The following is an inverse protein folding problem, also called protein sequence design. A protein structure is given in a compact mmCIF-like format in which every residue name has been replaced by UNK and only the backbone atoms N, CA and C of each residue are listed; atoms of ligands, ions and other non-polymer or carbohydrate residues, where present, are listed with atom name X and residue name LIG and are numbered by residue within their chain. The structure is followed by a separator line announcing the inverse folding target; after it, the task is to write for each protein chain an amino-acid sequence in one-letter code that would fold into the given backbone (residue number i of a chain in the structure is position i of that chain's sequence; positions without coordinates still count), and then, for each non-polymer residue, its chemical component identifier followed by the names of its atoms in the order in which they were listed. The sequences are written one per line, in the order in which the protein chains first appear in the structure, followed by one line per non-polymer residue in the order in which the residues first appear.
data_IF_225775074486
#
_entry.id   IF_225775074486
#
_cell.length_a   1.000
_cell.length_b   1.000
_cell.length_c   1.000
_cell.angle_alpha   90.00
_cell.angle_beta   90.00
_cell.angle_gamma   90.00
#
_symmetry.space_group_name_H-M   'P 1'
#
loop_
_entity.id
_entity.type
_entity.pdbx_description
1 polymer ?
#
# COMPACT_ATOMS: atom_id res chain seq x y z
N UNK A 1 1.10 1.89 29.91
CA UNK A 1 0.70 1.08 29.01
C UNK A 1 2.22 0.42 28.00
N UNK A 2 2.91 0.68 27.25
CA UNK A 2 3.81 0.30 26.46
C UNK A 2 4.50 -0.96 27.82
N UNK A 3 4.87 -0.69 28.95
CA UNK A 3 5.52 -2.15 29.71
C UNK A 3 4.14 -2.98 30.12
N UNK A 4 2.83 -2.86 30.04
CA UNK A 4 2.11 -3.63 30.30
C UNK A 4 1.64 -4.54 28.77
N UNK A 5 1.58 -3.77 27.93
CA UNK A 5 1.69 -4.48 26.65
C UNK A 5 2.70 -5.75 25.95
N UNK A 6 3.74 -5.41 26.64
CA UNK A 6 4.97 -6.01 26.08
C UNK A 6 4.82 -7.15 27.16
N UNK A 7 4.47 -7.70 28.44
CA UNK A 7 4.30 -8.93 29.63
C UNK A 7 2.75 -9.33 28.83
N UNK A 8 2.07 -8.69 28.04
CA UNK A 8 0.83 -9.36 27.75
C UNK A 8 1.08 -10.34 26.83
N UNK A 9 0.16 -11.19 26.20
CA UNK A 9 0.06 -12.06 25.41
C UNK A 9 -0.38 -11.55 24.49
N UNK A 10 -0.11 -11.68 23.51
CA UNK A 10 -1.03 -11.45 21.85
C UNK A 10 -2.44 -11.97 21.58
N UNK A 11 -2.56 -13.43 22.27
CA UNK A 11 -4.35 -13.68 22.47
C UNK A 11 -4.64 -12.95 23.29
N UNK A 12 -4.52 -12.80 24.54
CA UNK A 12 -5.29 -12.07 25.20
C UNK A 12 -5.30 -10.17 24.85
N UNK A 13 -4.64 -9.54 24.47
CA UNK A 13 -4.07 -8.38 23.29
C UNK A 13 -5.30 -8.07 22.72
N UNK A 14 -5.79 -9.04 21.86
CA UNK A 14 -6.64 -9.70 20.62
C UNK A 14 -7.91 -9.50 21.05
N UNK A 15 -7.76 -10.50 21.98
CA UNK A 15 -9.11 -10.51 22.42
C UNK A 15 -9.80 -9.55 23.19
N UNK A 16 -9.06 -8.99 24.16
CA UNK A 16 -9.47 -7.46 24.54
C UNK A 16 -10.32 -6.52 23.46
N UNK A 17 -9.05 -6.74 22.57
CA UNK A 17 -9.38 -5.70 21.14
C UNK A 17 -11.04 -5.91 20.79
N UNK A 18 -11.36 -7.10 20.17
CA UNK A 18 -12.56 -8.05 19.40
C UNK A 18 -13.43 -7.66 20.89
N UNK A 19 -13.20 -7.68 21.64
CA UNK A 19 -14.65 -7.48 22.68
C UNK A 19 -14.70 -6.21 22.88
N UNK A 20 -14.02 -5.74 22.55
CA UNK A 20 -14.30 -4.02 22.59
C UNK A 20 -15.22 -3.73 22.14
N UNK A 21 -14.94 -4.36 20.61
CA UNK A 21 -15.94 -3.20 19.66
C UNK A 21 -16.80 -4.03 18.76
N UNK A 22 -18.25 -3.32 18.45
CA UNK A 22 -19.11 -4.41 17.72
C UNK A 22 -19.60 -3.57 16.76
N UNK A 23 -20.27 -4.25 15.41
CA UNK A 23 -20.49 -3.24 14.18
C UNK A 23 -21.81 -3.68 14.39
N UNK A 24 -22.42 -2.20 14.20
CA UNK A 24 -24.07 -1.90 13.90
C UNK A 24 -24.26 -2.58 12.80
N UNK A 25 -25.03 -3.83 12.62
CA UNK A 25 -25.11 -4.95 10.94
C UNK A 25 -25.88 -3.72 10.38
N UNK A 26 -26.74 -2.66 10.99
CA UNK A 26 -27.92 -1.95 10.39
C UNK A 26 -27.15 -0.80 9.74
N UNK A 27 -26.33 0.13 10.22
CA UNK A 27 -26.11 1.60 10.00
C UNK A 27 -24.14 1.48 9.46
N UNK A 28 -23.77 -0.04 10.02
CA UNK A 28 -22.11 -0.34 9.34
C UNK A 28 -21.41 0.48 10.25
N UNK A 29 -21.75 1.08 11.39
CA UNK A 29 -20.91 1.58 12.28
C UNK A 29 -20.62 0.77 13.54
N UNK A 30 -19.35 1.43 13.40
CA UNK A 30 -18.27 0.82 14.45
C UNK A 30 -18.68 1.54 16.46
N UNK A 31 -19.15 0.50 16.90
CA UNK A 31 -19.92 1.09 18.69
C UNK A 31 -18.77 0.07 19.38
N UNK A 32 -18.75 1.39 20.72
CA UNK A 32 -17.73 0.16 21.71
C UNK A 32 -18.72 -0.48 22.72
N UNK A 33 -18.39 -1.90 22.85
CA UNK A 33 -19.72 -2.40 23.74
C UNK A 33 -18.95 -2.51 25.04
N UNK A 34 -18.22 -2.46 25.70
CA UNK A 34 -17.55 -2.03 26.74
C UNK A 34 -17.12 -0.70 27.07
N UNK A 35 -18.22 -0.33 28.19
CA UNK A 35 -18.11 1.03 28.40
C UNK A 35 -16.84 1.35 29.47
N UNK A 36 -15.93 0.76 29.62
CA UNK A 36 -14.67 0.78 30.64
C UNK A 36 -13.65 1.61 29.66
N UNK A 37 -13.55 2.41 28.84
CA UNK A 37 -12.84 3.16 28.35
C UNK A 37 -12.36 3.05 26.98
N UNK A 38 -12.37 2.08 26.30
CA UNK A 38 -11.42 1.48 25.38
C UNK A 38 -12.29 2.08 23.80
N UNK A 39 -11.20 3.20 23.71
CA UNK A 39 -12.15 4.09 22.13
C UNK A 39 -12.01 3.17 20.74
N UNK A 40 -12.13 3.12 19.69
CA UNK A 40 -11.93 3.08 18.60
C UNK A 40 -10.36 3.12 18.13
N UNK A 41 -9.84 4.13 18.79
CA UNK A 41 -8.27 4.36 18.79
C UNK A 41 -7.46 3.27 19.56
N UNK A 42 -7.63 2.90 20.81
CA UNK A 42 -7.43 2.16 21.91
C UNK A 42 -7.28 0.64 21.10
N UNK A 43 -8.55 0.30 20.38
CA UNK A 43 -8.48 -0.79 19.48
C UNK A 43 -7.40 -0.77 18.55
N UNK A 44 -7.42 -0.01 17.62
CA UNK A 44 -6.69 0.18 16.70
C UNK A 44 -5.42 0.53 17.24
N UNK A 45 -4.59 0.37 17.74
CA UNK A 45 -3.36 0.55 18.94
C UNK A 45 -3.09 -0.87 19.49
N UNK A 46 -3.64 -1.17 19.65
CA UNK A 46 -3.37 -3.03 20.44
C UNK A 46 -3.59 -3.61 19.04
N UNK A 47 -4.30 -3.59 17.85
CA UNK A 47 -4.12 -4.34 16.30
C UNK A 47 -2.67 -4.38 15.95
N UNK A 48 -2.49 -3.12 16.02
CA UNK A 48 -0.93 -2.12 15.21
C UNK A 48 0.22 -2.87 16.04
N UNK A 49 -0.28 -3.07 17.62
CA UNK A 49 0.77 -3.59 18.66
C UNK A 49 1.30 -4.79 18.38
N UNK A 50 0.12 -5.95 18.01
CA UNK A 50 0.17 -6.79 17.94
C UNK A 50 1.26 -7.63 16.55
N UNK A 51 0.80 -6.95 15.75
CA UNK A 51 1.72 -6.84 14.41
C UNK A 51 2.64 -6.47 14.16
N UNK A 52 3.26 -5.76 14.95
CA UNK A 52 4.60 -4.96 15.47
C UNK A 52 5.28 -5.70 16.58
N UNK A 53 4.83 -6.54 16.90
CA UNK A 53 5.52 -7.21 17.90
C UNK A 53 6.62 -8.10 17.62
N UNK A 54 6.36 -8.99 16.57
CA UNK A 54 6.92 -10.08 16.00
C UNK A 54 8.27 -9.23 15.35
N UNK A 55 8.16 -7.89 14.87
CA UNK A 55 9.26 -6.80 14.51
C UNK A 55 9.95 -6.65 15.31
N UNK A 56 9.46 -5.90 16.98
CA UNK A 56 10.59 -5.76 17.46
C UNK A 56 10.86 -6.33 18.63
N UNK A 57 10.39 -7.20 19.47
CA UNK A 57 11.10 -8.40 20.12
C UNK A 57 10.83 -7.74 21.72
N UNK A 58 11.75 -8.38 22.32
CA UNK A 58 10.96 -7.43 24.35
C UNK A 58 12.13 -6.31 23.95
N UNK A 59 11.02 -5.65 25.08
CA UNK A 59 11.41 -4.09 25.72
C UNK A 59 12.41 -4.04 26.39
N UNK A 60 13.82 -3.44 25.97
CA UNK A 60 14.65 -3.31 26.39
C UNK A 60 14.96 -1.36 27.54
N UNK A 61 14.80 -0.81 27.06
CA UNK A 61 14.44 0.06 27.55
C UNK A 61 13.59 1.47 26.83
N UNK A 62 13.06 2.50 27.55
CA UNK A 62 12.47 3.56 27.10
C UNK A 62 13.61 4.98 27.23
N UNK A 63 13.57 5.25 25.79
CA UNK A 63 14.66 6.64 26.09
C UNK A 63 14.58 7.65 26.20
N UNK A 64 13.23 8.03 25.29
CA UNK A 64 12.68 9.74 25.70
C UNK A 64 11.37 9.58 25.88
N UNK A 65 10.59 10.33 26.74
CA UNK A 65 9.28 10.51 26.56
C UNK A 65 9.21 12.50 26.29
N UNK A 66 8.41 12.53 25.37
CA UNK A 66 8.09 14.09 25.07
C UNK A 66 6.65 14.09 24.91
N UNK A 67 6.15 15.24 25.87
CA UNK A 67 5.10 16.02 25.51
C UNK A 67 5.24 16.82 24.62
N UNK A 68 4.30 17.14 23.28
CA UNK A 68 3.93 18.51 22.56
C UNK A 68 2.73 18.43 22.95
N UNK A 69 2.16 19.77 23.77
CA UNK A 69 0.88 20.41 23.61
C UNK A 69 0.55 21.08 22.19
N UNK A 70 -0.61 21.20 21.69
CA UNK A 70 -1.07 21.42 20.76
C UNK A 70 -1.98 22.93 21.28
N UNK A 71 -1.84 23.73 19.89
CA UNK A 71 -2.78 24.80 20.20
C UNK A 71 -3.85 25.01 19.51
N UNK A 72 -4.23 23.36 18.90
CA UNK A 72 -5.61 23.38 18.29
C UNK A 72 -6.63 23.11 19.10
N UNK A 73 -7.90 23.44 19.01
CA UNK A 73 -8.89 23.60 19.31
C UNK A 73 -9.91 21.66 20.04
N UNK A 74 -9.36 21.20 19.26
CA UNK A 74 -9.78 19.82 19.26
C UNK A 74 -8.61 18.69 19.76
N UNK A 75 -7.35 18.66 20.16
CA UNK A 75 -6.20 17.82 20.08
C UNK A 75 -5.70 19.02 21.38
N UNK A 76 -5.50 18.00 22.49
CA UNK A 76 -5.22 18.50 23.80
C UNK A 76 -3.72 18.47 23.58
N UNK A 77 -2.73 17.04 22.88
CA UNK A 77 -1.44 17.20 22.93
C UNK A 77 -0.93 16.07 22.06
N UNK A 78 0.13 15.83 21.95
CA UNK A 78 1.19 14.58 21.21
C UNK A 78 1.82 13.90 22.45
N UNK A 79 2.06 13.11 22.59
CA UNK A 79 2.78 11.88 23.53
C UNK A 79 4.19 11.60 22.57
N UNK A 80 5.09 12.09 22.40
CA UNK A 80 6.28 10.98 21.32
C UNK A 80 7.12 10.33 22.44
N UNK A 81 7.31 8.57 22.73
CA UNK A 81 7.82 7.93 23.37
C UNK A 81 8.96 7.25 22.11
N UNK A 82 10.25 7.17 22.33
CA UNK A 82 11.34 6.57 21.80
C UNK A 82 12.04 5.53 22.45
N UNK A 83 11.95 4.04 22.41
CA UNK A 83 12.15 3.11 22.93
C UNK A 83 12.77 1.90 22.03
N UNK A 84 14.15 1.34 23.12
CA UNK A 84 14.64 0.26 22.38
C UNK A 84 14.20 -0.88 22.43
N UNK A 85 13.91 -2.01 21.35
CA UNK A 85 13.61 -3.26 21.64
C UNK A 85 14.50 -3.88 21.28
N UNK A 86 14.84 -5.60 21.27
CA UNK A 86 15.68 -6.33 20.91
C UNK A 86 16.40 -6.36 19.80
N UNK A 87 15.46 -6.56 18.51
CA UNK A 87 15.62 -5.99 17.11
C UNK A 87 15.63 -4.71 16.46
N UNK A 88 14.88 -4.17 17.35
CA UNK A 88 15.39 -2.40 16.70
C UNK A 88 14.71 -1.46 17.14
N UNK A 89 14.54 -0.08 17.35
CA UNK A 89 14.02 1.07 18.18
C UNK A 89 12.32 1.05 17.62
N UNK A 90 11.73 1.70 18.46
CA UNK A 90 10.98 1.84 18.11
C UNK A 90 10.19 3.44 18.34
N UNK A 91 9.13 4.22 17.91
CA UNK A 91 8.98 5.48 18.05
C UNK A 91 7.13 4.90 18.59
N UNK A 92 6.70 5.63 19.35
CA UNK A 92 5.33 5.40 19.90
C UNK A 92 4.90 7.15 19.80
N UNK A 93 3.53 7.43 19.09
CA UNK A 93 2.95 8.79 18.90
C UNK A 93 1.52 8.62 19.46
N UNK A 94 0.90 9.66 20.71
CA UNK A 94 -0.30 8.97 21.19
C UNK A 94 -0.56 10.19 20.91
N UNK A 95 -1.70 10.68 20.83
CA UNK A 95 -2.63 11.89 20.27
C UNK A 95 -3.43 11.83 21.43
N UNK A 96 -3.70 12.40 22.13
CA UNK A 96 -5.17 12.46 23.23
C UNK A 96 -5.86 14.46 23.14
N UNK A 97 -7.03 13.97 22.75
CA UNK A 97 -8.21 14.85 23.05
C UNK A 97 -8.64 16.12 23.65
N UNK A 98 -9.16 16.70 24.14
CA UNK A 98 -9.25 17.98 25.24
C UNK A 98 -10.05 17.40 26.33
N UNK A 99 -10.56 15.94 26.07
CA UNK A 99 -11.60 15.24 27.33
C UNK A 99 -10.59 14.01 27.91
N UNK A 100 -9.20 14.57 27.13
CA UNK A 100 -7.80 13.51 27.84
C UNK A 100 -8.29 11.88 27.06
N UNK A 101 -9.38 11.92 26.43
CA UNK A 101 -8.99 10.32 25.51
C UNK A 101 -8.08 10.17 24.37
N UNK A 102 -7.55 9.33 24.54
CA UNK A 102 -7.28 8.68 23.23
C UNK A 102 -7.98 9.44 21.89
N UNK A 103 -6.92 9.62 21.37
CA UNK A 103 -7.68 10.09 19.68
C UNK A 103 -6.55 9.21 18.81
N UNK A 104 -5.94 9.34 18.87
CA UNK A 104 -5.02 8.27 17.86
C UNK A 104 -3.84 7.69 18.76
N UNK A 105 -3.46 6.76 17.96
CA UNK A 105 -1.98 6.17 18.04
C UNK A 105 -1.69 5.06 17.35
N UNK A 106 0.25 5.49 16.95
CA UNK A 106 0.97 5.11 15.86
C UNK A 106 2.11 4.58 16.60
N UNK A 107 2.46 3.33 15.81
CA UNK A 107 3.73 2.43 16.25
C UNK A 107 4.40 2.23 15.34
N UNK A 108 5.79 3.02 15.14
CA UNK A 108 6.66 3.12 14.02
C UNK A 108 7.76 2.95 14.19
N UNK A 109 8.29 1.91 13.85
CA UNK A 109 9.15 0.44 14.22
C UNK A 109 10.29 1.60 13.22
N UNK A 110 11.76 1.37 13.58
CA UNK A 110 12.81 2.20 13.05
C UNK A 110 13.46 1.62 12.36
N UNK A 111 12.84 0.92 10.93
CA UNK A 111 13.96 0.20 10.19
C UNK A 111 15.35 1.03 9.36
N UNK A 112 16.40 0.24 9.47
CA UNK A 112 17.50 0.41 8.68
C UNK A 112 17.43 1.12 7.47
N UNK A 113 18.21 1.86 6.77
CA UNK A 113 18.08 2.22 5.80
C UNK A 113 18.26 0.93 4.72
N UNK A 114 19.13 -0.06 5.01
CA UNK A 114 19.28 -1.38 4.14
C UNK A 114 17.69 -2.04 4.19
N UNK A 115 17.30 -1.58 5.67
CA UNK A 115 15.92 -2.91 5.10
C UNK A 115 15.00 -1.95 4.21
N UNK A 116 15.42 -0.47 4.67
CA UNK A 116 14.40 0.33 3.41
C UNK A 116 15.09 -0.28 2.15
N UNK A 117 16.07 -0.02 1.62
CA UNK A 117 16.54 -0.25 0.78
C UNK A 117 16.21 -1.55 -0.23
N UNK A 118 16.28 -2.80 1.03
CA UNK A 118 15.63 -4.38 0.06
C UNK A 118 14.46 -4.37 0.01
N UNK A 119 13.33 -3.12 1.13
CA UNK A 119 11.77 -3.20 0.29
C UNK A 119 11.87 -2.47 -0.46
N UNK A 120 12.32 -1.56 -1.13
CA UNK A 120 12.37 -0.41 -1.96
C UNK A 120 12.88 -1.25 -3.63
N UNK A 121 13.94 -2.11 -3.67
CA UNK A 121 14.12 -3.33 -4.52
C UNK A 121 13.40 -4.15 -4.78
N UNK A 122 12.48 -4.89 -3.84
CA UNK A 122 12.04 -6.10 -3.65
C UNK A 122 10.66 -5.69 -5.06
N UNK A 123 10.23 -4.12 -4.12
CA UNK A 123 8.91 -3.77 -4.98
C UNK A 123 9.24 -3.29 -6.24
N UNK A 124 10.42 -2.86 -6.38
CA UNK A 124 10.55 -2.15 -7.59
C UNK A 124 10.55 -3.50 -8.98
N UNK A 125 11.48 -4.68 -8.30
CA UNK A 125 11.94 -6.36 -8.68
C UNK A 125 10.14 -6.71 -9.51
N UNK A 126 9.79 -6.67 -8.61
CA UNK A 126 8.03 -7.20 -8.66
C UNK A 126 7.56 -6.27 -9.66
N UNK A 127 7.59 -5.14 -9.74
CA UNK A 127 6.38 -3.86 -10.53
C UNK A 127 7.38 -3.87 -11.87
N UNK A 128 8.55 -4.27 -12.28
CA UNK A 128 9.30 -4.26 -13.40
C UNK A 128 9.01 -5.50 -13.89
N UNK A 129 9.12 -6.79 -13.02
CA UNK A 129 9.18 -8.06 -13.13
C UNK A 129 7.94 -8.58 -13.95
N UNK A 130 6.80 -7.87 -13.33
CA UNK A 130 5.21 -8.06 -13.98
C UNK A 130 5.25 -8.04 -15.46
N UNK A 131 5.65 -6.37 -15.88
CA UNK A 131 5.38 -5.94 -17.27
C UNK A 131 6.77 -6.77 -17.97
N UNK A 132 7.78 -7.34 -17.62
CA UNK A 132 8.54 -8.40 -18.62
C UNK A 132 7.79 -9.69 -18.46
N UNK A 133 7.01 -9.90 -17.80
CA UNK A 133 6.60 -11.13 -17.76
C UNK A 133 5.51 -10.74 -19.02
N UNK A 134 5.08 -9.88 -18.89
CA UNK A 134 3.72 -9.89 -19.74
C UNK A 134 4.02 -9.59 -21.55
N UNK A 135 5.14 -8.92 -21.32
CA UNK A 135 5.95 -8.61 -22.55
C UNK A 135 6.61 -9.48 -23.30
N UNK A 136 7.03 -11.02 -22.64
CA UNK A 136 7.36 -12.03 -22.77
C UNK A 136 6.12 -12.65 -23.54
N UNK A 137 5.33 -12.68 -22.69
CA UNK A 137 4.05 -12.94 -23.07
C UNK A 137 3.11 -13.10 -24.28
N UNK A 138 3.46 -11.75 -24.70
CA UNK A 138 2.53 -11.28 -25.83
C UNK A 138 3.64 -11.77 -27.19
N UNK A 139 5.36 -11.61 -27.00
CA UNK A 139 6.03 -11.79 -27.46
C UNK A 139 5.89 -13.25 -27.77
N UNK A 140 5.38 -14.43 -26.87
CA UNK A 140 5.05 -15.77 -27.40
C UNK A 140 4.06 -16.18 -27.90
N UNK A 141 2.88 -14.85 -27.73
CA UNK A 141 1.33 -15.19 -28.38
C UNK A 141 1.79 -14.86 -29.75
N UNK A 142 2.46 -13.67 -30.27
CA UNK A 142 2.85 -13.46 -31.90
C UNK A 142 3.63 -14.48 -32.68
N UNK A 143 4.59 -14.63 -31.77
CA UNK A 143 5.71 -16.11 -32.44
C UNK A 143 4.30 -17.48 -32.50
N UNK A 144 3.09 -17.40 -31.86
CA UNK A 144 2.65 -18.46 -31.75
C UNK A 144 1.47 -18.31 -33.19
N UNK A 145 1.32 -17.19 -33.23
CA UNK A 145 0.37 -16.66 -34.56
C UNK A 145 1.25 -16.30 -35.71
N UNK A 146 2.61 -16.12 -35.91
CA UNK A 146 3.45 -16.36 -36.85
C UNK A 146 3.66 -17.82 -37.51
N UNK A 147 3.91 -18.62 -36.32
CA UNK A 147 3.71 -20.76 -36.82
C UNK A 147 2.69 -21.07 -37.17
N UNK A 148 1.65 -20.74 -36.51
CA UNK A 148 0.15 -20.85 -37.26
C UNK A 148 -0.24 -20.65 -38.64
N UNK A 149 0.07 -19.24 -38.51
CA UNK A 149 -0.12 -19.13 -40.03
C UNK A 149 1.12 -19.14 -41.64
N UNK A 150 2.08 -19.73 -40.84
CA UNK A 150 3.22 -20.81 -41.58
C UNK A 150 2.67 -21.84 -41.95
N UNK A 151 1.61 -22.40 -40.95
CA UNK A 151 1.18 -23.98 -41.37
C UNK A 151 0.39 -23.56 -42.35
N UNK A 152 -0.73 -22.69 -42.08
CA UNK A 152 -1.75 -22.72 -43.15
C UNK A 152 -2.07 -22.25 -44.41
N UNK A 153 -0.34 -21.84 -44.33
CA UNK A 153 -0.17 -21.08 -46.09
C UNK A 153 0.19 -21.77 -47.07
N UNK A 154 -0.50 -23.48 -47.28
CA UNK A 154 -0.20 -23.38 -48.60
C UNK A 154 -1.00 -22.47 -49.68
N UNK A 155 -0.06 -22.06 -50.30
CA UNK A 155 -0.39 -20.48 -51.43
C UNK A 155 -1.48 -19.89 -51.49
N UNK A 156 -1.58 -19.00 -51.33
CA UNK A 156 -2.25 -17.47 -52.11
C UNK A 156 -1.26 -16.24 -51.63
N UNK A 157 -1.35 -15.94 -53.16
CA UNK A 157 -0.36 -14.70 -53.26
C UNK A 157 -0.57 -13.04 -52.19
N UNK A 158 0.87 -12.50 -51.95
CA UNK A 158 1.05 -11.46 -51.55
C UNK A 158 -0.22 -10.30 -52.11
N UNK A 159 -0.72 -9.75 -51.18
CA UNK A 159 -1.04 -8.48 -51.24
C UNK A 159 -0.11 -7.45 -50.68
N UNK A 160 0.90 -7.59 -50.99
CA UNK A 160 1.86 -6.45 -50.92
C UNK A 160 0.91 -4.80 -51.09
N UNK A 161 0.69 -4.16 -50.30
CA UNK A 161 0.49 -2.48 -50.97
C UNK A 161 -0.62 -2.01 -50.13
N UNK A 162 -0.86 -2.26 -48.80
CA UNK A 162 -2.32 -1.43 -48.23
C UNK A 162 -1.92 0.08 -47.72
N UNK A 163 -0.48 0.52 -47.50
CA UNK A 163 -0.29 2.00 -47.35
C UNK A 163 0.10 2.30 -48.54
N UNK A 164 0.88 1.32 -49.60
CA UNK A 164 1.31 2.64 -50.93
C UNK A 164 0.62 3.20 -51.49
N UNK A 165 -0.64 1.86 -51.43
CA UNK A 165 -2.08 2.64 -52.53
C UNK A 165 -2.88 3.61 -51.63
N UNK A 166 -3.01 3.62 -50.33
CA UNK A 166 -3.62 4.80 -49.79
C UNK A 166 -2.94 5.96 -49.93
N UNK A 167 -1.28 5.65 -49.45
CA UNK A 167 -0.67 7.08 -50.08
C UNK A 167 -1.08 7.50 -51.54
N UNK A 168 -0.57 6.49 -52.28
CA UNK A 168 -0.94 7.19 -54.09
C UNK A 168 -2.23 7.97 -53.76
N UNK A 169 -3.24 7.30 -53.10
CA UNK A 169 -4.50 7.56 -53.66
C UNK A 169 -4.73 9.31 -53.29
N UNK A 170 -4.35 9.68 -52.03
CA UNK A 170 -3.98 10.29 -50.94
C UNK A 170 -3.84 12.02 -52.28
N UNK A 171 -2.36 11.53 -52.71
CA UNK A 171 -1.41 12.01 -53.35
C UNK A 171 -2.41 12.67 -54.89
N UNK A 172 -3.02 11.34 -55.59
CA UNK A 172 -3.37 11.91 -56.65
C UNK A 172 -4.86 12.52 -56.35
N UNK A 173 -5.63 12.30 -55.91
CA UNK A 173 -7.11 13.35 -54.81
C UNK A 173 -6.29 14.80 -54.94
N UNK A 174 -5.13 14.76 -54.55
CA UNK A 174 -4.52 16.78 -53.99
C UNK A 174 -4.14 17.15 -55.35
N UNK A 175 -3.73 16.35 -56.52
CA UNK A 175 -3.24 16.64 -57.88
C UNK A 175 -3.95 16.99 -58.25
N UNK A 176 -5.30 16.53 -58.31
CA UNK A 176 -6.76 16.47 -59.21
C UNK A 176 -7.34 17.61 -58.70
N UNK A 177 -7.52 18.15 -57.22
CA UNK A 177 -7.89 19.08 -56.80
C UNK A 177 -7.50 20.36 -57.24
N UNK A 178 -6.18 20.60 -57.18
CA UNK A 178 -5.13 21.63 -57.70
C UNK A 178 -5.30 22.04 -59.10
N UNK A 179 -5.82 21.22 -59.84
CA UNK A 179 -5.54 21.31 -61.01
C UNK A 179 -7.65 22.08 -61.55
N UNK A 180 -7.80 22.13 -60.86
CA UNK A 180 -9.17 22.75 -60.47
C UNK A 180 -9.72 24.03 -60.43
N UNK A 181 -8.37 24.88 -59.48
CA UNK A 181 -8.46 25.91 -59.08
C UNK A 181 -7.75 26.86 -60.35
N UNK A 182 -7.10 26.49 -61.64
CA UNK A 182 -6.43 27.38 -62.75
C UNK A 182 -7.85 27.49 -63.63
#
# INVERSE_FOLDING_TARGET
MIKYFDVTSDDDVKANAENAISIDEINHDLYIVNPEGMNVATVEFCNSWVKSRSDLGRLKSIDSVELKISDETSTLGTVTVKTEYEKRNCTYEIVFDDDYNLSSAAINPVYTTGEKMEKAVLNTVIGMGTVFIVLIFISFIISLLKYVNNIGAKKEEKPAGGVENAISQIVTAEEESLSLIH
#
